data_IF_873651388376
#
_entry.id   IF_873651388376
#
_cell.length_a   1.000
_cell.length_b   1.000
_cell.length_c   1.000
_cell.angle_alpha   90.00
_cell.angle_beta   90.00
_cell.angle_gamma   90.00
#
_symmetry.space_group_name_H-M   'P 1'
#
loop_
_entity.id
_entity.type
_entity.pdbx_description
1 polymer ?
#
# COMPACT_ATOMS: atom_id res chain seq x y z
N UNK A 1 2.98 -10.09 -14.77
CA UNK A 1 3.45 -9.37 -13.22
C UNK A 1 3.22 -7.79 -13.58
N UNK A 2 2.82 -7.25 -12.20
CA UNK A 2 2.19 -6.22 -11.65
C UNK A 2 2.94 -5.75 -10.86
N UNK A 3 3.40 -4.42 -11.10
CA UNK A 3 4.22 -3.88 -9.67
C UNK A 3 3.20 -3.24 -9.38
N UNK A 4 2.81 -3.39 -7.59
CA UNK A 4 2.07 -2.87 -6.79
C UNK A 4 3.10 -2.28 -5.65
N UNK A 5 2.75 -0.89 -5.02
CA UNK A 5 3.45 0.02 -4.17
C UNK A 5 2.90 -0.08 -3.17
N UNK A 6 3.07 -0.09 -2.46
CA UNK A 6 2.65 0.24 -1.02
C UNK A 6 3.80 0.99 0.25
N UNK A 7 2.70 1.26 0.96
CA UNK A 7 2.89 2.51 2.26
C UNK A 7 3.70 1.32 3.44
N UNK A 8 4.70 1.42 4.49
CA UNK A 8 5.24 0.64 5.27
C UNK A 8 5.90 1.69 6.23
N UNK A 9 6.70 1.68 7.21
CA UNK A 9 7.43 2.62 7.79
C UNK A 9 9.45 1.66 8.18
N UNK A 10 10.63 2.63 8.08
CA UNK A 10 11.50 2.12 8.40
C UNK A 10 11.65 0.74 9.45
N UNK A 11 11.20 1.21 10.69
CA UNK A 11 11.11 0.07 11.55
C UNK A 11 9.63 -1.30 11.97
N UNK A 12 8.99 -1.39 10.81
CA UNK A 12 7.82 -2.34 10.79
C UNK A 12 8.82 -2.95 10.09
N UNK A 13 9.01 -4.32 10.86
CA UNK A 13 9.94 -5.59 10.51
C UNK A 13 9.13 -6.79 9.46
N UNK A 14 7.81 -6.38 9.31
CA UNK A 14 6.54 -7.44 8.58
C UNK A 14 6.36 -6.74 6.95
N UNK A 15 6.09 -7.61 6.10
CA UNK A 15 6.30 -6.96 4.86
C UNK A 15 4.46 -6.79 4.99
N UNK A 16 3.90 -5.07 4.48
CA UNK A 16 2.39 -5.01 4.04
C UNK A 16 1.60 -6.11 3.06
N UNK A 17 1.98 -6.90 2.58
CA UNK A 17 1.95 -7.49 1.50
C UNK A 17 1.36 -9.13 1.89
N UNK A 18 2.30 -10.04 2.44
CA UNK A 18 2.37 -10.67 2.67
C UNK A 18 1.87 -11.28 4.49
N UNK A 19 2.20 -9.94 5.01
CA UNK A 19 2.14 -10.25 6.69
C UNK A 19 1.20 -9.05 6.66
N UNK A 20 -0.09 -8.75 6.92
CA UNK A 20 -0.45 -7.83 6.57
C UNK A 20 -1.10 -7.78 7.78
N UNK A 21 -1.33 -8.93 8.58
CA UNK A 21 -1.89 -8.63 10.08
C UNK A 21 -0.92 -8.05 11.13
N UNK A 22 0.56 -8.66 11.13
CA UNK A 22 1.29 -7.91 12.06
C UNK A 22 1.85 -6.97 11.52
N UNK A 23 1.86 -6.42 10.29
CA UNK A 23 2.39 -4.96 10.03
C UNK A 23 1.36 -4.14 10.52
N UNK A 24 -0.39 -4.54 10.40
CA UNK A 24 -1.00 -3.57 10.70
C UNK A 24 -1.05 -3.01 12.40
N UNK A 25 -1.11 -4.15 13.10
CA UNK A 25 -1.00 -4.39 14.22
C UNK A 25 0.57 -3.51 15.06
N UNK A 26 1.57 -3.71 14.32
CA UNK A 26 2.69 -2.95 14.53
C UNK A 26 2.70 -1.56 14.46
N UNK A 27 1.78 -1.24 13.11
CA UNK A 27 1.82 0.23 12.51
C UNK A 27 1.12 1.23 13.43
N UNK A 28 0.00 0.37 14.46
CA UNK A 28 -0.88 1.22 14.80
C UNK A 28 -0.73 1.26 16.68
N UNK A 29 -0.06 0.33 16.81
CA UNK A 29 1.05 -0.03 18.79
C UNK A 29 1.98 1.28 18.23
N UNK A 30 2.53 1.39 17.34
CA UNK A 30 3.21 2.92 17.11
C UNK A 30 3.09 4.19 17.04
N UNK A 31 1.34 3.86 16.75
CA UNK A 31 0.74 5.23 16.29
C UNK A 31 0.54 6.01 15.38
N UNK A 32 0.94 4.96 13.90
CA UNK A 32 1.42 5.78 12.56
C UNK A 32 0.70 5.68 11.75
N UNK A 33 -0.79 4.33 11.44
CA UNK A 33 -1.98 4.28 11.16
C UNK A 33 -1.33 4.35 9.59
N UNK A 34 -0.36 4.18 8.96
CA UNK A 34 -0.35 4.26 7.66
C UNK A 34 -1.29 3.80 6.46
N UNK A 35 -2.19 2.95 6.82
CA UNK A 35 -2.97 2.65 5.95
C UNK A 35 -4.18 3.87 6.16
N UNK A 36 -4.49 4.28 7.13
CA UNK A 36 -5.76 5.53 7.67
C UNK A 36 -4.84 6.88 6.72
N UNK A 37 -3.77 6.89 6.70
CA UNK A 37 -2.92 7.95 6.20
C UNK A 37 -2.62 7.95 4.44
N UNK A 38 -2.89 6.81 3.82
CA UNK A 38 -2.78 6.21 2.71
C UNK A 38 -4.38 6.90 2.20
N UNK A 39 -5.04 5.88 3.16
CA UNK A 39 -6.66 6.14 2.39
C UNK A 39 -7.28 7.92 2.72
N UNK A 40 -6.96 8.41 2.87
CA UNK A 40 -7.04 9.60 2.95
C UNK A 40 -6.69 10.44 2.10
N UNK A 41 -5.40 10.08 1.19
CA UNK A 41 -4.68 11.33 0.13
C UNK A 41 -5.12 10.38 -1.41
N UNK A 42 -5.19 8.88 -1.28
CA UNK A 42 -5.42 8.23 -1.80
C UNK A 42 -6.38 8.52 -2.84
N UNK A 43 -6.55 8.78 -4.33
CA UNK A 43 -7.99 9.01 -4.88
C UNK A 43 -8.46 8.07 -5.79
N UNK A 44 -8.82 6.86 -4.87
CA UNK A 44 -9.23 5.47 -5.77
C UNK A 44 -10.78 6.03 -6.05
N UNK A 45 -11.45 5.29 -6.87
CA UNK A 45 -12.51 4.70 -7.37
C UNK A 45 -13.18 3.40 -7.78
N UNK A 46 -14.34 2.96 -7.42
CA UNK A 46 -14.79 2.01 -8.12
C UNK A 46 -14.81 2.02 -9.55
N UNK A 47 -14.36 3.00 -10.68
CA UNK A 47 -14.74 3.30 -11.72
C UNK A 47 -13.35 3.46 -12.39
N UNK A 48 -12.68 3.34 -11.65
CA UNK A 48 -10.86 3.00 -12.06
C UNK A 48 -10.73 1.33 -11.97
N UNK A 49 -9.92 1.35 -13.10
CA UNK A 49 -9.35 -0.14 -12.90
C UNK A 49 -8.34 -0.15 -12.13
N UNK A 50 -8.32 -1.69 -12.01
CA UNK A 50 -7.09 -1.98 -10.82
C UNK A 50 -5.58 -1.32 -10.97
N UNK A 51 -5.26 -1.19 -12.11
CA UNK A 51 -3.85 -0.36 -12.31
C UNK A 51 -4.46 1.13 -12.08
N UNK A 52 -5.29 1.82 -12.40
CA UNK A 52 -5.91 3.29 -12.56
C UNK A 52 -5.38 3.59 -10.85
N UNK A 53 -6.10 2.46 -10.07
CA UNK A 53 -6.29 2.40 -8.89
C UNK A 53 -4.84 2.46 -8.13
N UNK A 54 -4.18 1.70 -8.95
CA UNK A 54 -2.60 1.44 -8.34
C UNK A 54 -1.85 2.32 -8.55
N UNK A 55 -1.81 3.22 -9.45
CA UNK A 55 -1.13 4.53 -10.31
C UNK A 55 -1.48 5.39 -8.98
N UNK A 56 -3.30 5.77 -8.99
CA UNK A 56 -3.60 6.55 -7.57
C UNK A 56 -2.81 5.92 -6.12
N UNK A 57 -2.56 5.05 -5.35
CA UNK A 57 -2.11 4.77 -4.41
C UNK A 57 -0.52 4.71 -4.61
N UNK A 58 0.30 4.74 -5.52
CA UNK A 58 1.57 5.07 -5.64
C UNK A 58 1.83 6.41 -5.89
N UNK A 59 1.28 7.04 -6.48
CA UNK A 59 1.10 8.67 -6.45
C UNK A 59 0.47 9.35 -5.13
N UNK A 60 -0.26 8.79 -3.89
CA UNK A 60 -0.24 8.60 -2.29
C UNK A 60 0.94 8.75 -1.79
N UNK A 61 1.59 7.73 -2.01
CA UNK A 61 2.59 6.67 -1.28
C UNK A 61 3.91 7.96 -1.57
N UNK A 62 4.23 8.28 -2.86
CA UNK A 62 5.39 9.14 -3.41
C UNK A 62 4.63 10.72 -2.52
N UNK A 63 3.75 11.07 -2.65
CA UNK A 63 3.75 12.40 -1.67
C UNK A 63 3.62 12.48 -0.57
N UNK A 64 3.44 11.05 0.56
CA UNK A 64 3.37 11.04 1.86
C UNK A 64 5.07 11.04 2.10
N UNK A 65 5.66 9.97 1.07
CA UNK A 65 7.15 9.67 1.30
C UNK A 65 7.72 11.64 0.81
N UNK A 66 7.73 12.25 -0.43
CA UNK A 66 7.91 13.05 -0.25
C UNK A 66 7.47 14.48 0.63
N UNK A 67 6.70 14.22 1.85
CA UNK A 67 6.21 15.15 2.64
C UNK A 67 6.61 14.67 4.32
N UNK A 68 7.86 13.72 4.20
CA UNK A 68 8.16 12.61 5.08
C UNK A 68 9.59 13.71 5.97
N UNK A 69 9.71 14.96 6.35
CA UNK A 69 11.08 14.69 7.19
C UNK A 69 11.55 14.35 8.32
N UNK A 70 10.75 13.85 9.42
CA UNK A 70 10.68 12.92 10.01
C UNK A 70 11.44 11.21 9.93
N UNK A 71 11.60 11.05 7.93
CA UNK A 71 12.29 9.80 7.75
C UNK A 71 10.90 8.56 7.94
N UNK A 72 9.71 8.50 8.22
CA UNK A 72 9.08 7.29 9.08
C UNK A 72 9.16 6.56 8.19
N UNK A 73 8.40 6.79 7.13
CA UNK A 73 7.37 6.36 5.82
C UNK A 73 8.45 5.81 4.39
N UNK A 74 8.84 5.06 4.13
CA UNK A 74 9.02 3.63 3.31
C UNK A 74 7.78 3.33 1.74
N UNK A 75 8.21 3.89 0.63
CA UNK A 75 7.70 2.95 -0.25
C UNK A 75 8.79 1.51 -0.60
N UNK A 76 7.48 0.44 -0.68
CA UNK A 76 7.68 -0.91 -0.84
C UNK A 76 6.98 -0.95 -2.64
N UNK A 77 7.66 -1.81 -3.39
CA UNK A 77 7.38 -1.87 -4.84
C UNK A 77 7.60 -4.09 -4.60
N UNK A 78 6.59 -4.22 -5.01
CA UNK A 78 6.19 -6.11 -4.75
C UNK A 78 6.05 -5.91 -6.47
N UNK A 79 6.43 -7.50 -7.06
CA UNK A 79 5.95 -7.84 -8.30
C UNK A 79 5.28 -9.01 -7.97
N UNK A 80 3.34 -8.67 -8.36
CA UNK A 80 2.30 -9.49 -7.88
C UNK A 80 2.29 -10.43 -9.01
N UNK A 81 1.74 -12.07 -8.96
CA UNK A 81 1.96 -12.32 -9.75
C UNK A 81 0.51 -11.87 -10.37
N UNK A 82 0.07 -12.06 -11.91
CA UNK A 82 -1.55 -11.53 -12.51
C UNK A 82 -2.31 -12.58 -12.71
N UNK A 83 -2.45 -13.03 -11.34
CA UNK A 83 -3.58 -14.24 -11.63
C UNK A 83 -5.22 -13.74 -11.69
N UNK A 84 -5.37 -13.13 -12.97
CA UNK A 84 -6.79 -13.00 -13.37
C UNK A 84 -7.66 -15.01 -13.42
N UNK A 85 -7.00 -15.50 -12.61
CA UNK A 85 -8.07 -16.46 -12.71
C UNK A 85 -9.01 -16.01 -12.01
N UNK A 86 -10.43 -15.73 -12.85
CA UNK A 86 -11.31 -15.78 -12.60
C UNK A 86 -11.94 -16.83 -12.90
N UNK A 87 -12.05 -17.74 -11.56
CA UNK A 87 -12.70 -18.75 -10.98
C UNK A 87 -13.97 -18.05 -11.58
N UNK A 88 -14.56 -18.81 -12.85
CA UNK A 88 -16.19 -18.55 -12.51
C UNK A 88 -16.49 -19.81 -12.40
N UNK A 89 -17.22 -19.79 -11.34
CA UNK A 89 -17.95 -20.27 -10.33
C UNK A 89 -19.32 -19.98 -10.63
N UNK A 90 -19.44 -21.37 -11.41
CA UNK A 90 -21.15 -21.49 -12.20
C UNK A 90 -21.74 -21.45 -10.92
#
# INVERSE_FOLDING_TARGET
>A
MMVRCFLTTFDNPYNPYEQFEQWYQYDMDHGYNSSGLLMRLAQTSSQFTDNENAYEIEKAINKIVANDPANIYKKLKIEIKDDTGYAQSA
#
